data_IF_055084664971
#
_entry.id   IF_055084664971
#
_cell.length_a   1.000
_cell.length_b   1.000
_cell.length_c   1.000
_cell.angle_alpha   90.00
_cell.angle_beta   90.00
_cell.angle_gamma   90.00
#
_symmetry.space_group_name_H-M   'P 1'
#
loop_
_entity.id
_entity.type
_entity.pdbx_description
1 polymer ?
#
# COMPACT_ATOMS: atom_id res chain seq x y z
N UNK A 1 37.35 18.56 29.67
CA UNK A 1 36.84 16.50 29.31
C UNK A 1 35.25 17.20 29.15
N UNK A 2 34.51 17.08 27.86
CA UNK A 2 33.23 17.04 27.73
C UNK A 2 33.03 15.15 28.17
N UNK A 3 32.10 15.24 29.32
CA UNK A 3 31.34 14.15 29.22
C UNK A 3 30.28 13.72 28.04
N UNK A 4 30.60 13.10 27.15
CA UNK A 4 29.62 12.46 26.23
C UNK A 4 28.57 11.79 27.17
N UNK A 5 27.25 12.19 27.11
CA UNK A 5 25.77 11.62 28.56
C UNK A 5 25.20 10.83 26.74
N UNK A 6 26.15 9.70 27.15
CA UNK A 6 25.01 8.43 26.20
C UNK A 6 23.49 8.22 26.68
N UNK A 7 22.96 9.30 25.59
CA UNK A 7 21.49 9.36 26.32
C UNK A 7 20.65 7.78 25.77
N UNK A 8 20.21 7.12 26.94
CA UNK A 8 19.60 6.10 27.00
C UNK A 8 18.69 6.01 25.97
N UNK A 9 18.71 4.95 24.92
CA UNK A 9 17.13 5.38 23.67
C UNK A 9 16.45 4.70 24.82
N UNK A 10 15.38 5.30 24.69
CA UNK A 10 13.93 4.91 25.34
C UNK A 10 13.31 3.50 24.74
N UNK A 11 13.48 2.67 25.45
CA UNK A 11 12.54 1.59 24.69
C UNK A 11 10.95 1.47 24.62
N UNK A 12 10.29 0.57 24.33
CA UNK A 12 8.97 0.41 23.65
C UNK A 12 8.43 0.23 25.43
N UNK A 13 8.98 -0.41 26.02
CA UNK A 13 8.12 -0.62 27.34
C UNK A 13 7.99 0.95 28.56
N UNK A 14 9.32 1.99 28.01
CA UNK A 14 9.20 3.37 28.75
C UNK A 14 8.32 4.49 28.19
N UNK A 15 7.20 3.77 26.98
CA UNK A 15 6.32 4.75 26.46
C UNK A 15 5.12 4.27 27.10
N UNK A 16 4.18 5.30 27.62
CA UNK A 16 2.84 4.74 27.98
C UNK A 16 2.40 3.74 27.12
N UNK A 17 1.42 3.00 27.60
CA UNK A 17 0.59 1.85 26.91
C UNK A 17 -0.06 2.19 25.91
N UNK A 18 -0.54 3.46 26.14
CA UNK A 18 -1.80 4.03 24.49
C UNK A 18 -0.76 4.68 23.26
N UNK A 19 0.50 4.73 23.94
CA UNK A 19 1.46 5.40 22.63
C UNK A 19 2.26 4.24 22.29
N UNK A 20 2.69 2.54 22.40
CA UNK A 20 3.05 1.34 22.47
C UNK A 20 2.26 1.30 20.90
N UNK A 21 3.42 1.02 19.42
CA UNK A 21 2.71 0.56 18.46
C UNK A 21 1.09 -0.46 18.68
N UNK A 22 1.89 -1.53 19.23
CA UNK A 22 1.00 -2.48 18.77
C UNK A 22 -0.61 -2.27 19.52
N UNK A 23 -0.56 -1.50 20.74
CA UNK A 23 -1.94 -1.50 21.55
C UNK A 23 -2.80 -0.44 20.41
N UNK A 24 -1.98 0.88 20.02
CA UNK A 24 -2.36 1.76 18.99
C UNK A 24 -2.87 1.07 17.50
N UNK A 25 -2.06 0.13 16.80
CA UNK A 25 -2.35 -0.39 15.92
C UNK A 25 -4.14 -1.06 16.40
N UNK A 26 -4.33 -1.73 17.97
CA UNK A 26 -5.10 -1.94 18.30
C UNK A 26 -6.46 -1.10 18.17
N UNK A 27 -5.93 -0.26 19.19
CA UNK A 27 -7.29 1.03 19.08
C UNK A 27 -7.65 2.19 17.97
N UNK A 28 -6.53 2.02 17.44
CA UNK A 28 -6.61 3.24 16.45
C UNK A 28 -6.41 2.83 15.10
N UNK A 29 -5.82 1.66 14.71
CA UNK A 29 -6.20 0.92 13.56
C UNK A 29 -4.94 1.13 13.04
N UNK A 30 -4.21 0.28 11.61
CA UNK A 30 -2.98 0.73 10.93
C UNK A 30 -2.50 1.96 10.14
N UNK A 31 -3.61 2.82 10.04
CA UNK A 31 -3.56 4.38 9.34
C UNK A 31 -2.91 5.02 10.15
N UNK A 32 -3.12 4.72 11.67
CA UNK A 32 -2.49 5.98 12.56
C UNK A 32 -0.80 6.13 12.80
N UNK A 33 -0.13 4.42 12.43
CA UNK A 33 0.86 4.04 12.38
C UNK A 33 1.63 4.08 11.29
N UNK A 34 3.08 4.96 11.30
CA UNK A 34 3.70 5.45 10.41
C UNK A 34 4.71 3.87 10.35
N UNK A 35 5.45 3.96 9.02
CA UNK A 35 5.70 3.08 8.22
C UNK A 35 7.13 2.31 9.39
N UNK A 36 7.48 2.89 10.33
CA UNK A 36 8.92 2.71 11.14
C UNK A 36 8.04 2.09 12.10
N UNK A 37 6.98 2.03 12.73
CA UNK A 37 5.66 1.66 13.47
C UNK A 37 5.61 0.67 13.38
N UNK A 38 5.09 0.48 11.82
CA UNK A 38 4.65 -0.66 11.55
C UNK A 38 5.52 -2.14 11.07
N UNK A 39 7.15 -1.84 10.71
CA UNK A 39 8.16 -2.07 11.14
C UNK A 39 8.66 -2.42 12.39
N UNK A 40 8.42 -2.22 13.20
CA UNK A 40 8.75 -2.20 14.63
C UNK A 40 8.33 -3.45 15.44
N UNK A 41 6.52 -3.24 15.31
CA UNK A 41 5.72 -3.92 15.44
C UNK A 41 5.97 -5.62 14.85
N UNK A 42 6.73 -5.77 13.45
CA UNK A 42 6.84 -6.86 12.47
C UNK A 42 8.57 -7.67 13.43
N UNK A 43 9.11 -6.51 13.60
CA UNK A 43 10.40 -6.84 13.73
C UNK A 43 10.56 -7.62 15.52
N UNK A 44 9.38 -6.77 16.10
CA UNK A 44 9.27 -7.68 17.91
C UNK A 44 10.00 -7.19 18.49
N UNK A 45 11.27 -7.16 18.49
CA UNK A 45 12.82 -6.76 19.29
C UNK A 45 14.00 -5.74 18.62
N UNK A 46 14.27 -4.80 19.24
CA UNK A 46 15.49 -4.22 19.10
C UNK A 46 16.59 -5.28 18.96
N UNK A 47 17.80 -4.24 18.71
CA UNK A 47 19.16 -5.06 18.74
C UNK A 47 20.09 -5.32 20.09
N UNK A 48 20.81 -5.41 20.84
CA UNK A 48 21.84 -4.96 21.87
C UNK A 48 21.83 -3.32 22.45
N UNK A 49 21.79 -2.27 20.82
CA UNK A 49 22.02 -1.19 21.26
C UNK A 49 21.24 -0.70 20.66
N UNK A 50 20.07 -0.90 20.40
CA UNK A 50 18.84 0.00 19.87
C UNK A 50 17.75 -0.54 19.94
N UNK A 51 16.96 0.49 19.97
CA UNK A 51 15.31 -0.14 20.63
C UNK A 51 14.72 -0.37 19.12
N UNK A 52 13.54 -1.05 18.98
CA UNK A 52 13.09 -1.95 17.74
C UNK A 52 12.20 -0.93 17.33
N UNK A 53 12.29 0.40 17.76
CA UNK A 53 11.96 1.77 16.91
C UNK A 53 12.99 2.15 16.24
N UNK A 54 13.95 2.29 16.48
CA UNK A 54 15.41 2.74 16.11
C UNK A 54 15.86 1.96 15.21
N UNK A 55 15.90 0.52 15.23
CA UNK A 55 16.48 0.05 14.24
C UNK A 55 15.50 -0.27 13.29
N UNK A 56 14.35 -0.17 13.18
CA UNK A 56 12.83 0.10 12.19
C UNK A 56 12.89 1.64 11.52
N UNK A 57 13.31 2.23 12.09
CA UNK A 57 13.83 3.74 11.37
C UNK A 57 14.91 3.58 10.52
N UNK A 58 15.98 3.26 11.09
CA UNK A 58 17.30 3.07 10.02
C UNK A 58 17.08 2.26 9.46
N UNK A 59 16.80 1.19 9.31
CA UNK A 59 16.23 0.36 8.42
C UNK A 59 15.79 0.99 7.48
N UNK A 60 14.91 1.77 7.30
CA UNK A 60 13.67 2.31 6.46
C UNK A 60 14.96 3.88 5.61
N UNK A 61 15.37 4.38 6.75
CA UNK A 61 16.40 5.30 6.10
C UNK A 61 17.80 4.88 5.09
N UNK A 62 18.14 3.44 5.38
CA UNK A 62 18.74 2.91 4.42
C UNK A 62 18.20 2.62 3.20
N UNK A 63 16.79 2.55 2.98
CA UNK A 63 16.57 1.91 1.59
C UNK A 63 15.74 3.05 1.65
N UNK A 64 15.52 4.11 1.98
CA UNK A 64 14.42 5.49 1.17
C UNK A 64 13.12 5.39 1.35
N UNK A 65 13.04 4.58 2.39
CA UNK A 65 11.78 4.39 2.96
C UNK A 65 11.37 2.63 2.55
N UNK A 66 10.14 2.98 2.21
CA UNK A 66 9.60 1.28 1.42
C UNK A 66 10.30 1.03 -0.19
N UNK A 67 10.54 2.00 -1.03
CA UNK A 67 10.95 2.42 -2.16
C UNK A 67 11.81 1.51 -2.60
N UNK A 68 13.01 1.11 -1.97
CA UNK A 68 14.28 -0.06 -2.03
C UNK A 68 14.00 -0.76 -1.35
N UNK A 69 13.70 -1.23 -0.35
CA UNK A 69 13.15 -1.91 0.67
C UNK A 69 12.11 -3.27 0.28
N UNK A 70 11.33 -2.36 -0.65
CA UNK A 70 10.40 -3.51 -1.22
C UNK A 70 11.01 -5.00 -2.00
N UNK A 71 12.57 -4.38 -2.48
CA UNK A 71 13.18 -4.91 -3.99
C UNK A 71 14.23 -5.74 -3.40
N UNK A 72 14.32 -5.38 -2.09
CA UNK A 72 16.09 -5.44 -1.51
C UNK A 72 16.00 -7.13 -1.11
N UNK A 73 17.63 -7.05 -1.53
CA UNK A 73 18.07 -9.02 -1.04
C UNK A 73 18.14 -9.36 0.44
N UNK A 74 17.96 -10.59 0.77
CA UNK A 74 18.43 -10.94 2.40
C UNK A 74 19.88 -10.55 2.80
N UNK A 75 20.61 -10.48 1.56
CA UNK A 75 22.02 -10.07 1.80
C UNK A 75 22.18 -8.19 2.33
N UNK A 76 21.46 -7.57 1.29
CA UNK A 76 21.45 -6.42 1.33
C UNK A 76 20.48 -5.77 2.69
N UNK A 77 19.42 -6.54 3.37
CA UNK A 77 18.84 -6.24 4.40
C UNK A 77 19.64 -6.77 5.98
N UNK A 78 20.50 -7.85 5.48
CA UNK A 78 21.29 -8.57 6.87
C UNK A 78 22.66 -7.62 7.12
N UNK A 79 22.97 -7.09 5.90
CA UNK A 79 23.90 -5.76 5.93
C UNK A 79 23.94 -4.88 6.59
N UNK A 80 22.27 -4.41 7.30
CA UNK A 80 22.00 -3.37 8.13
C UNK A 80 22.22 -3.97 9.79
N UNK A 81 23.09 -3.33 10.64
CA UNK A 81 23.49 -4.00 11.85
C UNK A 81 22.23 -3.67 12.57
N UNK A 82 21.89 -5.03 13.51
CA UNK A 82 21.28 -5.26 14.44
C UNK A 82 19.93 -6.18 13.34
N UNK A 83 20.21 -6.33 12.07
CA UNK A 83 19.40 -7.35 11.81
C UNK A 83 19.84 -8.15 11.04
N UNK A 84 19.29 -9.54 12.02
CA UNK A 84 19.83 -10.82 11.04
C UNK A 84 19.20 -11.72 10.62
N UNK A 85 19.47 -12.83 10.10
CA UNK A 85 18.64 -14.01 9.01
C UNK A 85 17.09 -13.90 9.24
N UNK A 86 17.15 -14.13 10.62
CA UNK A 86 15.19 -14.19 11.17
C UNK A 86 14.71 -12.85 11.21
N UNK A 87 14.68 -11.25 11.27
CA UNK A 87 14.42 -10.41 11.28
C UNK A 87 14.12 -10.13 9.47
N UNK A 88 15.30 -10.55 8.89
CA UNK A 88 15.07 -9.96 7.45
C UNK A 88 14.23 -10.85 6.94
N UNK A 89 14.32 -12.33 6.82
CA UNK A 89 13.08 -13.44 6.08
C UNK A 89 11.80 -12.99 7.28
N UNK A 90 11.79 -12.11 8.06
CA UNK A 90 10.35 -11.75 8.63
C UNK A 90 9.92 -10.83 7.73
N UNK A 91 10.76 -9.51 7.40
CA UNK A 91 10.02 -8.47 6.78
C UNK A 91 10.04 -8.92 5.15
N UNK A 92 11.20 -9.76 4.09
CA UNK A 92 11.07 -10.52 3.17
C UNK A 92 9.74 -11.51 2.72
N UNK A 93 9.17 -11.94 4.25
CA UNK A 93 8.09 -12.68 4.13
C UNK A 93 6.54 -11.49 3.90
N UNK A 94 6.69 -10.39 4.76
CA UNK A 94 5.56 -9.28 5.04
C UNK A 94 5.81 -9.02 3.78
N UNK A 95 5.88 -8.28 3.21
CA UNK A 95 6.49 -7.66 1.62
C UNK A 95 6.19 -8.43 0.75
N UNK A 96 5.72 -10.03 1.00
CA UNK A 96 5.88 -11.07 -0.19
C UNK A 96 4.14 -11.43 -0.32
N UNK A 97 3.82 -11.65 1.26
CA UNK A 97 2.01 -11.21 1.24
C UNK A 97 1.69 -10.27 0.93
N UNK A 98 2.33 -8.52 1.13
CA UNK A 98 1.46 -7.74 0.93
C UNK A 98 2.06 -7.80 -0.53
N UNK A 99 2.37 -7.93 -1.67
CA UNK A 99 2.72 -8.16 -3.18
C UNK A 99 1.85 -9.33 -3.07
N UNK A 100 1.06 -10.37 -2.96
CA UNK A 100 0.42 -11.36 -3.46
C UNK A 100 -1.24 -10.68 -3.05
N UNK A 101 -1.50 -9.89 -1.81
CA UNK A 101 -2.26 -9.55 -1.61
C UNK A 101 -2.68 -8.26 -2.97
N UNK A 102 -1.45 -7.44 -2.68
CA UNK A 102 -2.20 -6.53 -4.34
C UNK A 102 -2.29 -7.28 -5.68
N UNK A 103 -1.69 -8.25 -5.67
CA UNK A 103 -1.58 -9.34 -7.06
C UNK A 103 -2.95 -9.83 -7.20
N UNK A 104 -3.65 -10.30 -6.12
CA UNK A 104 -5.22 -10.73 -6.09
C UNK A 104 -6.40 -9.42 -6.76
N UNK A 105 -6.00 -8.20 -6.01
CA UNK A 105 -6.91 -6.99 -6.91
C UNK A 105 -6.89 -6.99 -8.33
N UNK A 106 -5.99 -7.43 -8.55
CA UNK A 106 -5.12 -7.47 -10.18
C UNK A 106 -6.09 -8.62 -11.01
N UNK A 107 -5.97 -9.92 -9.95
CA UNK A 107 -6.55 -10.98 -10.70
C UNK A 107 -8.17 -11.32 -10.54
N UNK A 108 -8.56 -10.46 -9.54
CA UNK A 108 -10.24 -10.30 -9.65
C UNK A 108 -10.72 -9.46 -10.33
N UNK A 109 -9.83 -8.87 -11.28
CA UNK A 109 -10.61 -7.45 -12.42
C UNK A 109 -11.38 -8.25 -13.67
N UNK A 110 -12.88 -7.83 -13.35
CA UNK A 110 -13.66 -8.42 -14.86
C UNK A 110 -12.78 -8.18 -16.03
N UNK A 111 -12.85 -8.91 -16.65
CA UNK A 111 -11.51 -8.90 -18.35
C UNK A 111 -12.52 -8.47 -19.51
N UNK A 112 -12.67 -7.57 -20.10
CA UNK A 112 -13.11 -7.56 -21.45
C UNK A 112 -12.64 -8.23 -22.31
N UNK A 113 -12.90 -9.50 -22.90
CA UNK A 113 -12.41 -10.47 -24.13
C UNK A 113 -13.48 -10.18 -25.17
N UNK A 114 -14.34 -9.20 -25.44
CA UNK A 114 -15.61 -9.35 -26.34
C UNK A 114 -16.31 -7.77 -26.13
N UNK A 115 -17.05 -7.13 -27.11
CA UNK A 115 -18.01 -6.74 -26.97
C UNK A 115 -19.10 -6.71 -26.05
N UNK A 116 -19.43 -8.05 -25.95
CA UNK A 116 -20.28 -8.81 -25.07
C UNK A 116 -19.84 -8.56 -23.85
N UNK A 117 -18.51 -8.42 -23.78
CA UNK A 117 -18.58 -8.54 -22.23
C UNK A 117 -18.32 -7.39 -21.52
N UNK A 118 -18.23 -6.35 -22.47
CA UNK A 118 -18.02 -4.76 -22.28
C UNK A 118 -19.80 -4.54 -21.92
N UNK A 119 -20.68 -4.73 -22.81
CA UNK A 119 -21.87 -4.82 -22.25
C UNK A 119 -22.53 -5.45 -21.29
N UNK A 120 -22.35 -6.72 -21.04
CA UNK A 120 -22.54 -7.17 -19.62
C UNK A 120 -21.98 -6.73 -18.47
N UNK A 121 -20.67 -6.22 -18.46
CA UNK A 121 -19.93 -5.43 -17.35
C UNK A 121 -20.76 -4.29 -17.36
N UNK A 122 -21.22 -3.71 -17.98
CA UNK A 122 -21.85 -2.33 -17.58
C UNK A 122 -23.15 -2.59 -17.31
N UNK A 123 -24.32 -3.37 -17.98
CA UNK A 123 -25.61 -4.05 -18.34
C UNK A 123 -26.26 -3.95 -16.49
N UNK A 124 -25.98 -4.35 -15.91
CA UNK A 124 -26.11 -4.48 -14.67
C UNK A 124 -26.77 -2.69 -14.00
N UNK A 125 -25.53 -1.91 -14.25
CA UNK A 125 -25.51 -0.80 -13.55
C UNK A 125 -26.84 0.15 -14.96
N UNK A 126 -26.27 -0.07 -15.71
CA UNK A 126 -27.03 0.65 -16.92
C UNK A 126 -28.33 0.70 -17.74
N UNK A 127 -29.11 -1.02 -17.27
CA UNK A 127 -29.83 -1.34 -17.94
C UNK A 127 -31.93 -0.56 -17.16
N UNK A 128 -31.28 -0.39 -16.26
CA UNK A 128 -33.01 0.71 -15.64
C UNK A 128 -32.63 2.22 -16.31
N UNK A 129 -31.16 2.70 -16.32
CA UNK A 129 -31.27 4.33 -16.52
C UNK A 129 -32.26 4.73 -17.79
N UNK A 130 -32.91 5.96 -17.13
CA UNK A 130 -33.79 6.77 -18.05
C UNK A 130 -33.58 7.63 -18.95
N UNK A 131 -32.20 7.99 -18.91
CA UNK A 131 -31.15 8.98 -19.89
C UNK A 131 -30.39 7.98 -20.61
N UNK A 132 -29.54 8.29 -21.87
CA UNK A 132 -28.33 8.23 -21.77
C UNK A 132 -27.44 8.34 -21.54
N UNK A 133 -26.56 7.64 -21.44
CA UNK A 133 -24.91 7.58 -20.18
C UNK A 133 -24.01 7.59 -21.21
N UNK A 134 -23.17 8.38 -21.00
CA UNK A 134 -21.57 7.88 -22.01
C UNK A 134 -20.64 7.51 -20.69
N UNK A 135 -20.29 6.47 -20.74
CA UNK A 135 -19.62 5.01 -19.87
C UNK A 135 -18.27 5.52 -20.42
N UNK A 136 -17.36 5.79 -19.92
CA UNK A 136 -16.04 5.46 -20.17
C UNK A 136 -15.45 4.36 -19.18
N UNK A 137 -14.80 2.95 -20.23
CA UNK A 137 -14.67 2.06 -19.14
C UNK A 137 -12.64 2.52 -19.31
N UNK A 138 -12.04 2.57 -18.24
CA UNK A 138 -10.23 2.13 -18.20
C UNK A 138 -9.78 1.06 -18.46
N UNK A 139 -9.07 0.70 -19.66
CA UNK A 139 -8.63 -0.82 -19.28
C UNK A 139 -7.03 -0.64 -19.23
N UNK A 140 -6.59 -1.99 -18.13
CA UNK A 140 -4.97 -2.07 -18.74
C UNK A 140 -4.48 -3.01 -19.92
N UNK A 141 -3.73 -3.10 -20.17
CA UNK A 141 -2.80 -3.77 -21.18
C UNK A 141 -3.59 -5.15 -21.39
N UNK A 142 -4.03 -5.95 -20.23
CA UNK A 142 -4.78 -7.08 -20.13
C UNK A 142 -6.20 -7.30 -20.45
N UNK A 143 -6.75 -5.98 -20.96
CA UNK A 143 -8.23 -5.36 -21.14
C UNK A 143 -8.81 -5.81 -19.83
N UNK A 144 -8.10 -5.71 -18.60
CA UNK A 144 -8.56 -5.66 -17.37
C UNK A 144 -9.37 -3.83 -16.92
N UNK A 145 -10.39 -4.33 -16.60
CA UNK A 145 -11.31 -2.93 -16.27
C UNK A 145 -10.35 -2.16 -14.84
N UNK A 146 -9.83 -1.45 -15.07
CA UNK A 146 -9.07 -0.45 -13.80
C UNK A 146 -10.31 0.47 -13.55
N UNK A 147 -11.23 1.05 -14.17
CA UNK A 147 -12.20 2.53 -13.60
C UNK A 147 -13.12 2.37 -14.70
N UNK A 148 -14.28 2.37 -14.29
CA UNK A 148 -15.63 3.11 -14.96
C UNK A 148 -16.55 4.66 -14.53
N UNK A 149 -16.13 5.18 -15.31
CA UNK A 149 -16.57 6.75 -14.81
C UNK A 149 -17.37 6.99 -16.48
N UNK A 150 -18.52 7.47 -16.10
CA UNK A 150 -20.14 8.09 -16.72
C UNK A 150 -19.35 9.45 -16.97
N UNK A 151 -18.96 10.08 -18.06
CA UNK A 151 -18.24 11.42 -18.74
C UNK A 151 -19.63 12.20 -18.92
N UNK A 152 -20.77 11.46 -19.18
CA UNK A 152 -21.71 12.53 -19.86
C UNK A 152 -22.96 11.27 -19.32
N UNK A 153 -24.21 12.52 -18.85
CA UNK A 153 -25.26 11.79 -18.85
C UNK A 153 -26.26 12.80 -19.84
N UNK A 154 -27.41 12.08 -21.01
CA UNK A 154 -27.64 12.79 -22.05
C UNK A 154 -28.81 13.86 -21.49
N UNK A 155 -28.80 15.07 -22.34
CA UNK A 155 -30.14 15.97 -21.93
C UNK A 155 -30.52 15.62 -23.57
N UNK A 156 -31.99 16.25 -23.83
CA UNK A 156 -32.63 16.38 -24.66
C UNK A 156 -32.10 15.60 -25.97
N UNK A 157 -31.35 16.57 -26.67
CA UNK A 157 -30.95 16.28 -28.27
C UNK A 157 -29.42 16.27 -28.29
N UNK A 158 -28.13 16.10 -27.72
CA UNK A 158 -26.84 15.62 -28.11
C UNK A 158 -26.62 15.35 -26.70
N UNK A 159 -25.30 14.17 -26.97
CA UNK A 159 -24.08 14.03 -26.12
C UNK A 159 -23.02 14.70 -27.14
N UNK A 160 -22.62 16.09 -26.49
CA UNK A 160 -20.96 16.43 -26.60
C UNK A 160 -20.43 16.05 -25.70
N UNK A 161 -19.08 15.36 -25.75
CA UNK A 161 -17.89 14.54 -25.19
C UNK A 161 -16.54 15.18 -25.80
N UNK A 162 -15.95 15.84 -25.16
CA UNK A 162 -14.81 16.51 -25.55
C UNK A 162 -13.36 15.47 -25.25
N UNK A 163 -12.54 15.36 -26.34
CA UNK A 163 -11.25 13.89 -26.18
C UNK A 163 -10.76 14.26 -24.81
N UNK A 164 -10.33 15.55 -24.70
CA UNK A 164 -9.97 15.84 -23.55
C UNK A 164 -10.13 15.25 -21.87
N UNK A 165 -11.59 15.51 -22.01
CA UNK A 165 -12.34 14.66 -20.78
C UNK A 165 -12.19 12.90 -20.72
N UNK A 166 -11.96 12.56 -22.02
CA UNK A 166 -11.57 10.68 -21.67
C UNK A 166 -10.06 10.69 -21.50
N UNK A 167 -9.18 11.32 -22.22
CA UNK A 167 -7.53 11.49 -21.82
C UNK A 167 -7.15 11.60 -20.87
N UNK A 168 -7.40 12.42 -19.92
CA UNK A 168 -6.94 12.73 -18.50
C UNK A 168 -8.31 12.30 -17.49
N UNK A 169 -7.98 10.56 -16.74
CA UNK A 169 -8.40 10.28 -15.77
C UNK A 169 -8.25 10.21 -14.27
#
# INVERSE_FOLDING_TARGET
MVTTTTSKALMIKDYPEDQRPRERLVQDGPKSLSNHELLAILLRTGSKEESVLQLANKLLTHFEGLRLLKDASIEEITGVKGIGNVKAVQIMAAIELGRRIHRLQYEDRYVIRSPEDAANYVMEDMRFLSQEHFVCLYLNTKNQVLHQQTIFIGSLNASIVHPREIVRP
#
